data_IF_670442791894
#
_entry.id   IF_670442791894
#
_cell.length_a   1.000
_cell.length_b   1.000
_cell.length_c   1.000
_cell.angle_alpha   90.00
_cell.angle_beta   90.00
_cell.angle_gamma   90.00
#
_symmetry.space_group_name_H-M   'P 1'
#
loop_
_entity.id
_entity.type
_entity.pdbx_description
1 polymer ?
2 water ?
#
# COMPACT_ATOMS: atom_id res chain seq x y z
N UNK A 3 5.86 11.86 12.05
CA UNK A 3 7.21 12.07 12.64
C UNK A 3 7.86 13.28 11.98
N UNK A 4 9.16 13.45 12.25
CA UNK A 4 9.93 14.55 11.67
C UNK A 4 10.18 14.29 10.17
N UNK A 5 10.46 13.03 9.83
CA UNK A 5 10.83 12.68 8.46
C UNK A 5 9.69 12.21 7.51
N UNK A 6 8.50 12.81 7.63
CA UNK A 6 7.36 12.43 6.77
C UNK A 6 7.53 12.72 5.27
N UNK A 7 7.31 11.69 4.46
CA UNK A 7 7.40 11.84 3.00
C UNK A 7 6.42 12.82 2.37
N UNK A 8 6.91 13.55 1.37
CA UNK A 8 6.10 14.44 0.54
C UNK A 8 6.26 14.04 -0.93
N UNK A 9 5.35 14.51 -1.78
CA UNK A 9 5.39 14.26 -3.23
C UNK A 9 6.81 14.53 -3.75
N UNK A 10 7.37 13.60 -4.52
CA UNK A 10 8.73 13.73 -5.06
C UNK A 10 9.81 13.05 -4.25
N UNK A 11 9.52 12.75 -2.98
CA UNK A 11 10.48 12.05 -2.14
C UNK A 11 10.66 10.60 -2.56
N UNK A 12 11.90 10.09 -2.49
CA UNK A 12 12.12 8.69 -2.77
C UNK A 12 11.48 7.76 -1.76
N UNK A 13 11.10 6.59 -2.23
CA UNK A 13 10.67 5.52 -1.31
C UNK A 13 11.76 5.25 -0.26
N UNK A 14 11.35 5.08 1.01
CA UNK A 14 12.31 4.73 2.06
C UNK A 14 13.04 3.43 1.75
N UNK A 15 14.37 3.41 1.91
CA UNK A 15 15.15 2.19 1.69
C UNK A 15 15.03 1.27 2.92
N UNK A 16 13.85 0.67 3.04
CA UNK A 16 13.51 -0.23 4.12
C UNK A 16 13.03 -1.54 3.50
N UNK A 17 12.97 -2.58 4.32
CA UNK A 17 12.33 -3.85 3.95
C UNK A 17 11.24 -4.24 4.95
N UNK A 18 10.16 -4.82 4.44
CA UNK A 18 9.06 -5.31 5.27
C UNK A 18 8.71 -6.75 4.87
N UNK A 19 8.23 -7.53 5.84
CA UNK A 19 7.86 -8.91 5.61
C UNK A 19 6.47 -9.00 5.01
N UNK A 20 6.33 -9.84 3.99
CA UNK A 20 5.02 -10.20 3.45
C UNK A 20 4.37 -11.33 4.28
N UNK A 21 3.21 -11.79 3.84
CA UNK A 21 2.36 -12.67 4.61
C UNK A 21 3.00 -14.07 4.72
N UNK A 22 4.01 -14.31 3.89
CA UNK A 22 4.74 -15.59 3.90
C UNK A 22 6.02 -15.51 4.72
N UNK A 23 6.22 -14.36 5.37
CA UNK A 23 7.38 -14.11 6.21
C UNK A 23 8.64 -13.95 5.36
N UNK A 24 8.47 -13.53 4.11
CA UNK A 24 9.58 -13.17 3.20
C UNK A 24 9.80 -11.66 3.19
N UNK A 25 11.07 -11.23 3.23
CA UNK A 25 11.41 -9.81 3.29
C UNK A 25 11.31 -9.14 1.93
N UNK A 26 10.57 -8.04 1.85
CA UNK A 26 10.40 -7.34 0.59
C UNK A 26 11.06 -5.99 0.75
N UNK A 27 12.01 -5.69 -0.14
CA UNK A 27 12.67 -4.40 -0.18
C UNK A 27 11.78 -3.39 -0.92
N UNK A 28 11.45 -2.29 -0.26
CA UNK A 28 10.63 -1.26 -0.86
C UNK A 28 11.30 -0.65 -2.09
N UNK A 29 12.60 -0.43 -2.00
CA UNK A 29 13.35 0.12 -3.11
C UNK A 29 13.32 -0.83 -4.30
N UNK A 30 13.55 -2.11 -4.05
CA UNK A 30 13.51 -3.10 -5.13
C UNK A 30 12.14 -3.22 -5.82
N UNK A 31 11.03 -3.15 -5.06
CA UNK A 31 9.70 -3.15 -5.72
C UNK A 31 9.55 -1.98 -6.70
N UNK A 32 9.97 -0.80 -6.27
CA UNK A 32 9.86 0.41 -7.10
C UNK A 32 10.88 0.47 -8.25
N UNK A 33 11.95 -0.31 -8.14
CA UNK A 33 12.92 -0.49 -9.25
C UNK A 33 12.37 -1.40 -10.38
N UNK A 34 11.66 -2.45 -9.96
CA UNK A 34 11.12 -3.46 -10.88
C UNK A 34 9.83 -3.02 -11.55
N UNK A 35 9.08 -2.17 -10.87
CA UNK A 35 7.81 -1.69 -11.38
C UNK A 35 7.81 -0.20 -11.48
N UNK A 36 7.41 0.33 -12.62
CA UNK A 36 7.36 1.79 -12.74
C UNK A 36 6.41 2.41 -11.73
N UNK A 37 5.31 1.70 -11.44
CA UNK A 37 4.26 2.21 -10.55
C UNK A 37 4.01 1.16 -9.46
N UNK A 38 3.94 1.61 -8.21
CA UNK A 38 3.58 0.76 -7.08
C UNK A 38 2.54 1.48 -6.21
N UNK A 39 1.49 0.75 -5.86
CA UNK A 39 0.44 1.22 -4.95
C UNK A 39 0.64 0.50 -3.59
N UNK A 40 0.73 1.29 -2.51
CA UNK A 40 0.66 0.75 -1.16
C UNK A 40 -0.65 1.26 -0.56
N UNK A 41 -1.54 0.35 -0.23
CA UNK A 41 -2.76 0.79 0.47
C UNK A 41 -2.66 0.39 1.92
N UNK A 42 -3.02 1.33 2.77
CA UNK A 42 -2.90 1.14 4.25
C UNK A 42 -4.29 0.96 4.83
N UNK A 43 -4.48 -0.06 5.66
CA UNK A 43 -5.71 -0.20 6.45
C UNK A 43 -5.37 -0.35 7.94
N UNK A 44 -6.31 0.01 8.84
CA UNK A 44 -5.96 -0.09 10.25
C UNK A 44 -5.70 -1.53 10.70
N UNK A 45 -6.61 -2.46 10.39
CA UNK A 45 -6.49 -3.83 10.93
C UNK A 45 -7.01 -4.87 9.98
N UNK A 46 -6.26 -5.97 9.81
CA UNK A 46 -6.73 -7.07 8.96
C UNK A 46 -8.03 -7.68 9.46
N UNK A 47 -8.85 -8.18 8.54
CA UNK A 47 -10.02 -9.04 8.86
C UNK A 47 -11.07 -8.28 9.68
N UNK A 48 -11.36 -7.05 9.25
CA UNK A 48 -12.44 -6.22 9.82
C UNK A 48 -13.29 -5.79 8.61
N UNK A 49 -14.55 -5.35 8.83
CA UNK A 49 -15.39 -4.94 7.68
C UNK A 49 -14.72 -3.87 6.80
N UNK A 50 -14.03 -2.91 7.42
CA UNK A 50 -13.47 -1.78 6.66
C UNK A 50 -12.33 -2.28 5.78
N UNK A 51 -11.43 -3.03 6.40
CA UNK A 51 -10.26 -3.57 5.72
C UNK A 51 -10.62 -4.59 4.68
N UNK A 52 -11.61 -5.43 4.96
CA UNK A 52 -12.10 -6.36 3.95
C UNK A 52 -12.68 -5.64 2.72
N UNK A 53 -13.43 -4.55 2.92
CA UNK A 53 -13.96 -3.78 1.80
C UNK A 53 -12.82 -3.25 0.92
N UNK A 54 -11.78 -2.71 1.55
CA UNK A 54 -10.67 -2.12 0.80
C UNK A 54 -9.88 -3.20 0.07
N UNK A 55 -9.43 -4.21 0.80
CA UNK A 55 -8.65 -5.30 0.22
C UNK A 55 -9.43 -6.03 -0.91
N UNK A 56 -10.72 -6.30 -0.68
CA UNK A 56 -11.51 -6.97 -1.69
C UNK A 56 -11.68 -6.13 -2.98
N UNK A 57 -11.78 -4.80 -2.86
CA UNK A 57 -11.89 -3.94 -4.05
C UNK A 57 -10.59 -3.97 -4.85
N UNK A 58 -9.44 -3.92 -4.16
CA UNK A 58 -8.16 -4.11 -4.84
C UNK A 58 -8.01 -5.49 -5.49
N UNK A 59 -8.57 -6.52 -4.84
CA UNK A 59 -8.57 -7.86 -5.41
C UNK A 59 -9.35 -7.81 -6.73
N UNK A 60 -10.51 -7.19 -6.67
CA UNK A 60 -11.46 -7.18 -7.81
C UNK A 60 -10.90 -6.33 -8.96
N UNK A 61 -10.01 -5.38 -8.63
CA UNK A 61 -9.31 -4.61 -9.63
C UNK A 61 -7.97 -5.17 -10.07
N UNK A 62 -7.51 -6.25 -9.44
CA UNK A 62 -6.11 -6.65 -9.61
C UNK A 62 -5.79 -7.12 -11.03
N UNK A 63 -6.68 -7.90 -11.63
CA UNK A 63 -6.47 -8.39 -12.99
C UNK A 63 -6.17 -7.23 -13.94
N UNK A 64 -6.86 -6.12 -13.74
CA UNK A 64 -6.63 -4.92 -14.54
C UNK A 64 -5.37 -4.16 -14.10
N UNK A 65 -5.26 -3.88 -12.80
CA UNK A 65 -4.14 -3.08 -12.30
C UNK A 65 -2.76 -3.66 -12.51
N UNK A 66 -2.65 -5.00 -12.50
CA UNK A 66 -1.35 -5.63 -12.62
C UNK A 66 -0.70 -5.41 -13.97
N UNK A 67 -1.45 -4.82 -14.91
CA UNK A 67 -0.90 -4.38 -16.19
C UNK A 67 -0.42 -2.93 -16.15
N UNK A 68 -0.50 -2.33 -14.97
CA UNK A 68 -0.06 -0.96 -14.77
C UNK A 68 0.91 -0.83 -13.60
N UNK A 69 0.68 -1.62 -12.56
CA UNK A 69 1.32 -1.39 -11.23
C UNK A 69 1.39 -2.63 -10.36
N UNK A 70 2.37 -2.66 -9.46
CA UNK A 70 2.39 -3.65 -8.37
C UNK A 70 1.48 -3.08 -7.28
N UNK A 71 0.83 -3.97 -6.54
CA UNK A 71 -0.11 -3.55 -5.49
C UNK A 71 0.28 -4.29 -4.22
N UNK A 72 0.36 -3.58 -3.10
CA UNK A 72 0.64 -4.15 -1.79
C UNK A 72 -0.33 -3.54 -0.79
N UNK A 73 -0.89 -4.42 0.04
CA UNK A 73 -1.59 -4.00 1.27
C UNK A 73 -0.53 -3.78 2.36
N UNK A 74 -0.86 -2.94 3.33
CA UNK A 74 0.09 -2.57 4.37
C UNK A 74 -0.64 -2.24 5.66
N UNK A 75 -0.23 -2.85 6.77
CA UNK A 75 -0.81 -2.48 8.06
C UNK A 75 0.19 -2.88 9.15
N UNK A 76 -0.14 -2.52 10.39
CA UNK A 76 0.68 -2.86 11.52
C UNK A 76 0.51 -4.32 11.98
N UNK A 77 -0.38 -5.07 11.32
CA UNK A 77 -0.65 -6.46 11.71
C UNK A 77 0.59 -7.36 11.60
N UNK A 78 0.59 -8.41 12.41
CA UNK A 78 1.62 -9.45 12.35
C UNK A 78 1.56 -10.18 11.03
N UNK A 79 2.65 -10.87 10.67
CA UNK A 79 2.69 -11.74 9.48
C UNK A 79 1.54 -12.77 9.52
N UNK A 80 1.34 -13.42 10.67
CA UNK A 80 0.30 -14.44 10.74
C UNK A 80 -1.10 -13.87 10.54
N UNK A 81 -1.38 -12.68 11.09
CA UNK A 81 -2.67 -12.02 10.84
C UNK A 81 -2.83 -11.65 9.38
N UNK A 82 -1.77 -11.13 8.76
CA UNK A 82 -1.79 -10.80 7.32
C UNK A 82 -2.05 -12.08 6.50
N UNK A 83 -1.42 -13.19 6.87
CA UNK A 83 -1.55 -14.43 6.08
C UNK A 83 -2.99 -14.96 6.14
N UNK A 84 -3.58 -14.91 7.33
CA UNK A 84 -4.97 -15.37 7.47
C UNK A 84 -5.92 -14.51 6.63
N UNK A 85 -5.71 -13.19 6.65
CA UNK A 85 -6.48 -12.23 5.85
C UNK A 85 -6.32 -12.50 4.34
N UNK A 86 -5.07 -12.61 3.90
CA UNK A 86 -4.74 -12.88 2.50
C UNK A 86 -5.41 -14.18 2.01
N UNK A 87 -5.29 -15.24 2.80
CA UNK A 87 -5.87 -16.51 2.38
C UNK A 87 -7.40 -16.50 2.39
N UNK A 88 -8.02 -15.97 3.45
CA UNK A 88 -9.49 -15.85 3.52
C UNK A 88 -10.12 -15.05 2.38
N UNK A 89 -9.43 -14.00 1.98
CA UNK A 89 -9.96 -13.11 0.97
C UNK A 89 -9.44 -13.44 -0.41
N UNK A 90 -8.58 -14.46 -0.50
CA UNK A 90 -7.99 -14.91 -1.76
C UNK A 90 -7.30 -13.77 -2.50
N UNK A 91 -6.50 -13.01 -1.76
CA UNK A 91 -5.82 -11.85 -2.38
C UNK A 91 -4.67 -12.32 -3.27
N UNK A 92 -4.64 -11.85 -4.53
CA UNK A 92 -3.59 -12.20 -5.51
C UNK A 92 -2.32 -11.37 -5.38
N UNK A 93 -2.30 -10.41 -4.44
CA UNK A 93 -1.14 -9.53 -4.23
C UNK A 93 -0.67 -9.73 -2.78
N UNK A 94 0.52 -9.25 -2.44
CA UNK A 94 1.02 -9.42 -1.07
C UNK A 94 0.52 -8.38 -0.08
N UNK A 95 0.62 -8.75 1.19
CA UNK A 95 0.28 -7.87 2.30
C UNK A 95 1.56 -7.72 3.11
N UNK A 96 1.93 -6.49 3.42
CA UNK A 96 3.17 -6.21 4.15
C UNK A 96 2.86 -5.92 5.61
N UNK A 97 3.69 -6.48 6.47
CA UNK A 97 3.59 -6.32 7.91
C UNK A 97 4.54 -5.21 8.38
N UNK A 98 4.01 -4.24 9.13
CA UNK A 98 4.79 -3.11 9.63
C UNK A 98 4.35 -2.79 11.08
N UNK A 99 4.63 -3.71 12.02
CA UNK A 99 4.18 -3.61 13.43
C UNK A 99 4.67 -2.37 14.15
N UNK A 100 5.86 -1.88 13.78
CA UNK A 100 6.39 -0.62 14.34
C UNK A 100 5.88 0.64 13.62
N UNK A 101 5.05 0.46 12.59
CA UNK A 101 4.57 1.55 11.73
C UNK A 101 5.72 2.46 11.26
N UNK A 102 6.83 1.83 10.90
CA UNK A 102 8.01 2.52 10.39
C UNK A 102 7.69 3.13 9.03
N UNK A 103 7.20 2.31 8.11
CA UNK A 103 6.84 2.84 6.77
C UNK A 103 5.53 3.63 6.82
N UNK A 104 4.55 3.06 7.52
CA UNK A 104 3.29 3.75 7.74
C UNK A 104 3.50 5.17 8.28
N UNK A 105 4.45 5.30 9.21
CA UNK A 105 4.85 6.60 9.78
C UNK A 105 5.33 7.61 8.75
N UNK A 106 6.34 7.20 7.99
CA UNK A 106 6.95 8.03 6.95
C UNK A 106 5.94 8.42 5.86
N UNK A 107 4.97 7.54 5.60
CA UNK A 107 3.92 7.83 4.63
C UNK A 107 2.90 8.85 5.17
N UNK A 108 2.87 9.03 6.50
CA UNK A 108 1.99 10.02 7.09
C UNK A 108 0.67 9.41 7.54
N UNK A 109 0.64 8.08 7.70
CA UNK A 109 -0.60 7.40 8.06
C UNK A 109 -0.76 6.89 9.51
N UNK A 110 0.12 7.29 10.43
CA UNK A 110 -0.12 6.96 11.85
C UNK A 110 -1.39 7.62 12.38
N UNK A 111 -2.09 6.92 13.26
CA UNK A 111 -3.26 7.50 13.90
C UNK A 111 -2.86 8.41 15.06
N UNK A 112 -2.22 7.83 16.07
CA UNK A 112 -1.53 8.63 17.08
C UNK A 112 -0.06 8.26 17.11
N UNK A 113 0.78 9.10 17.75
CA UNK A 113 2.15 8.63 17.87
C UNK A 113 2.29 7.24 18.51
N UNK A 114 1.38 6.88 19.41
CA UNK A 114 1.52 5.60 20.15
C UNK A 114 1.00 4.36 19.43
N UNK A 115 -0.01 4.53 18.59
CA UNK A 115 -0.74 3.37 18.08
C UNK A 115 -1.62 3.66 16.89
N UNK A 116 -1.80 2.64 16.06
CA UNK A 116 -2.81 2.62 15.01
C UNK A 116 -2.42 3.29 13.71
N UNK A 117 -3.18 2.96 12.68
CA UNK A 117 -3.00 3.54 11.36
C UNK A 117 -4.30 4.08 10.85
N UNK A 118 -4.20 4.95 9.85
CA UNK A 118 -5.33 5.60 9.22
C UNK A 118 -5.44 5.11 7.76
N UNK A 119 -6.63 4.65 7.37
CA UNK A 119 -6.85 4.20 6.00
C UNK A 119 -6.39 5.23 4.96
N UNK A 120 -5.51 4.79 4.07
CA UNK A 120 -4.80 5.68 3.15
C UNK A 120 -4.31 4.87 1.97
N UNK A 121 -3.91 5.56 0.92
CA UNK A 121 -3.03 4.90 -0.07
C UNK A 121 -1.98 5.82 -0.67
N UNK A 122 -0.96 5.19 -1.24
CA UNK A 122 0.23 5.92 -1.69
C UNK A 122 0.71 5.27 -2.96
N UNK A 123 0.96 6.11 -3.96
CA UNK A 123 1.42 5.62 -5.26
C UNK A 123 2.81 6.17 -5.57
N UNK A 124 3.73 5.29 -5.88
CA UNK A 124 5.07 5.70 -6.24
C UNK A 124 5.28 5.47 -7.73
N UNK A 125 5.95 6.43 -8.37
CA UNK A 125 6.26 6.35 -9.81
C UNK A 125 7.76 6.55 -9.93
N UNK A 126 8.44 5.57 -10.55
CA UNK A 126 9.90 5.61 -10.72
C UNK A 126 10.61 5.86 -9.39
N UNK A 127 10.11 5.18 -8.36
CA UNK A 127 10.73 5.24 -7.03
C UNK A 127 10.40 6.48 -6.19
N UNK A 128 9.59 7.38 -6.71
CA UNK A 128 9.25 8.63 -6.04
C UNK A 128 7.76 8.76 -5.74
N UNK A 129 7.42 9.33 -4.58
CA UNK A 129 6.01 9.50 -4.21
C UNK A 129 5.25 10.44 -5.14
N UNK A 130 4.15 9.96 -5.69
CA UNK A 130 3.42 10.71 -6.71
C UNK A 130 1.99 11.02 -6.26
N UNK A 131 1.33 10.04 -5.65
CA UNK A 131 0.02 10.29 -5.04
C UNK A 131 0.05 9.97 -3.56
N UNK A 132 -0.50 10.89 -2.77
CA UNK A 132 -0.45 10.74 -1.31
C UNK A 132 -1.84 10.99 -0.79
N UNK A 133 -2.58 9.89 -0.54
CA UNK A 133 -3.98 9.94 -0.16
C UNK A 133 -4.20 9.46 1.28
N UNK A 134 -4.16 10.41 2.21
CA UNK A 134 -4.28 10.07 3.67
C UNK A 134 -5.72 10.29 4.17
N UNK A 135 -6.25 9.30 4.87
CA UNK A 135 -7.60 9.33 5.47
C UNK A 135 -8.69 9.36 4.41
N UNK A 136 -8.99 8.19 3.85
CA UNK A 136 -10.01 8.07 2.82
C UNK A 136 -10.83 6.83 3.13
N UNK A 137 -12.03 6.71 2.55
CA UNK A 137 -12.86 5.53 2.77
C UNK A 137 -12.31 4.34 1.99
N UNK A 138 -12.78 3.12 2.32
CA UNK A 138 -12.38 1.95 1.52
C UNK A 138 -12.72 2.10 0.02
N UNK A 139 -13.91 2.62 -0.27
CA UNK A 139 -14.39 2.83 -1.64
C UNK A 139 -13.58 3.87 -2.41
N UNK A 140 -13.31 5.00 -1.77
CA UNK A 140 -12.47 6.04 -2.36
C UNK A 140 -11.06 5.50 -2.62
N UNK A 141 -10.51 4.74 -1.67
CA UNK A 141 -9.16 4.20 -1.87
C UNK A 141 -9.14 3.31 -3.12
N UNK A 142 -10.11 2.40 -3.22
CA UNK A 142 -10.15 1.43 -4.32
C UNK A 142 -10.35 2.17 -5.63
N UNK A 143 -11.34 3.06 -5.68
CA UNK A 143 -11.69 3.75 -6.94
C UNK A 143 -10.62 4.75 -7.39
N UNK A 144 -10.17 5.59 -6.45
CA UNK A 144 -9.16 6.60 -6.75
C UNK A 144 -7.79 6.03 -7.06
N UNK A 145 -7.39 4.93 -6.41
CA UNK A 145 -6.10 4.31 -6.73
C UNK A 145 -6.04 3.86 -8.19
N UNK A 146 -7.12 3.25 -8.67
CA UNK A 146 -7.22 2.88 -10.08
C UNK A 146 -7.13 4.11 -11.01
N UNK A 147 -7.88 5.18 -10.73
CA UNK A 147 -7.83 6.39 -11.58
C UNK A 147 -6.43 6.97 -11.62
N UNK A 148 -5.79 7.00 -10.45
CA UNK A 148 -4.47 7.58 -10.31
C UNK A 148 -3.38 6.78 -11.05
N UNK A 149 -3.44 5.47 -10.92
CA UNK A 149 -2.54 4.56 -11.63
C UNK A 149 -2.71 4.72 -13.16
N UNK A 150 -3.96 4.79 -13.61
CA UNK A 150 -4.21 4.95 -15.05
C UNK A 150 -3.71 6.31 -15.56
N UNK A 151 -3.80 7.33 -14.72
CA UNK A 151 -3.35 8.67 -15.05
C UNK A 151 -1.84 8.67 -15.30
N UNK A 152 -1.09 8.06 -14.40
CA UNK A 152 0.35 8.08 -14.52
C UNK A 152 0.86 7.25 -15.69
N UNK A 153 0.18 6.14 -15.99
CA UNK A 153 0.49 5.30 -17.15
C UNK A 153 0.29 6.06 -18.48
N UNK A 154 -0.74 6.89 -18.51
CA UNK A 154 -0.99 7.74 -19.65
C UNK A 154 0.20 8.68 -19.90
N UNK A 155 0.75 9.25 -18.82
CA UNK A 155 1.86 10.21 -18.90
C UNK A 155 3.12 9.59 -19.51
N UNK A 156 3.29 8.27 -19.36
CA UNK A 156 4.44 7.55 -19.92
C UNK A 156 4.50 7.60 -21.45
N UNK A 157 3.36 7.82 -22.09
CA UNK A 157 3.30 7.87 -23.56
C UNK A 157 4.12 9.01 -24.20
N UNK A 158 4.56 9.98 -23.39
CA UNK A 158 5.45 11.05 -23.88
C UNK A 158 6.90 10.79 -23.50
#
# INVERSE_FOLDING_TARGET
SSDVNELEIGDPIPDLSLLNEDNDSISLKKITENNRVVVFFVYPRASTPGSTRQASGFRDNYQELKEYAAVFGLSADSVTSQKKFQSKQNLPYHLLSDPKREFIGLLGAKKTPLSGSIRSHFIFVDGKLKFKRVKISPEVSVNDAKKEVLEVAEKFKEE
#
